data_IF_718593247759
#
_entry.id   IF_718593247759
#
_cell.length_a   1.000
_cell.length_b   1.000
_cell.length_c   1.000
_cell.angle_alpha   90.00
_cell.angle_beta   90.00
_cell.angle_gamma   90.00
#
_symmetry.space_group_name_H-M   'P 1'
#
loop_
_entity.id
_entity.type
_entity.pdbx_description
1 polymer ?
#
# COMPACT_ATOMS: atom_id res chain seq x y z
N UNK A 1 15.75 1.70 18.52
CA UNK A 1 14.39 2.79 19.15
C UNK A 1 13.89 2.84 18.25
N UNK A 2 12.66 2.41 18.19
CA UNK A 2 11.57 2.76 17.45
C UNK A 2 11.17 4.33 17.32
N UNK A 3 11.43 5.13 15.64
CA UNK A 3 11.08 6.27 15.70
C UNK A 3 9.50 6.77 15.60
N UNK A 4 9.59 7.60 16.47
CA UNK A 4 8.15 8.31 17.20
C UNK A 4 7.78 8.81 15.62
N UNK A 5 6.38 9.07 15.79
CA UNK A 5 5.79 10.10 14.18
C UNK A 5 6.26 11.23 14.16
N UNK A 6 6.68 11.91 15.31
CA UNK A 6 7.45 13.66 15.74
C UNK A 6 8.92 13.16 14.81
N UNK A 7 9.01 11.93 15.50
CA UNK A 7 10.99 11.84 14.79
C UNK A 7 10.84 11.79 13.00
N UNK A 8 10.21 11.26 12.29
CA UNK A 8 9.90 11.06 11.05
C UNK A 8 9.20 11.94 10.43
N UNK A 9 8.46 13.00 11.29
CA UNK A 9 8.19 14.65 10.57
C UNK A 9 9.35 15.53 10.47
N UNK A 10 10.26 14.99 11.53
CA UNK A 10 11.44 16.24 11.90
C UNK A 10 12.30 15.88 10.22
N UNK A 11 12.47 14.34 10.24
CA UNK A 11 13.30 13.47 9.89
C UNK A 11 12.93 14.19 7.65
N UNK A 12 11.54 14.58 7.73
CA UNK A 12 10.89 14.59 6.33
C UNK A 12 11.45 16.06 6.28
N UNK A 13 11.18 16.89 7.40
CA UNK A 13 11.40 18.31 6.85
C UNK A 13 12.93 18.78 6.88
N UNK A 14 13.67 18.31 7.08
CA UNK A 14 15.09 18.10 6.94
C UNK A 14 15.91 17.50 5.35
N UNK A 15 14.86 16.37 4.93
CA UNK A 15 15.02 15.64 3.83
C UNK A 15 14.21 17.21 2.92
N UNK A 16 13.29 17.68 2.97
CA UNK A 16 12.86 18.72 2.49
C UNK A 16 14.06 19.78 2.09
N UNK A 17 14.66 20.38 3.20
CA UNK A 17 15.50 21.26 3.16
C UNK A 17 17.15 21.12 2.37
N UNK A 18 17.63 19.19 2.55
CA UNK A 18 18.87 18.90 1.58
C UNK A 18 18.17 18.92 0.69
N UNK A 19 16.88 18.47 -0.13
CA UNK A 19 16.58 18.41 -1.28
C UNK A 19 16.69 20.42 -2.21
N UNK A 20 16.13 20.94 -1.95
CA UNK A 20 15.83 22.05 -1.85
C UNK A 20 16.88 23.06 -2.09
N UNK A 21 18.15 22.74 -0.99
CA UNK A 21 19.08 23.54 -0.80
C UNK A 21 20.18 22.86 -1.84
N UNK A 22 20.21 21.59 -2.16
CA UNK A 22 20.71 20.96 -2.98
C UNK A 22 20.85 21.44 -5.09
N UNK A 23 19.07 21.62 -4.58
CA UNK A 23 18.52 21.81 -6.09
C UNK A 23 18.67 22.97 -6.73
N UNK A 24 18.96 23.90 -5.63
CA UNK A 24 19.50 25.50 -6.32
C UNK A 24 20.81 25.55 -6.59
N UNK A 25 21.77 24.77 -5.70
CA UNK A 25 23.00 24.49 -6.25
C UNK A 25 23.23 23.60 -7.68
N UNK A 26 22.68 22.68 -7.81
CA UNK A 26 22.38 21.82 -8.99
C UNK A 26 21.97 22.90 -10.53
N UNK A 27 20.88 23.82 -10.09
CA UNK A 27 20.63 25.15 -11.00
C UNK A 27 22.03 25.92 -11.55
N UNK A 28 22.23 26.19 -10.72
CA UNK A 28 23.26 27.24 -11.15
C UNK A 28 24.79 26.49 -11.22
N UNK A 29 25.06 25.14 -11.37
CA UNK A 29 25.77 24.29 -12.38
C UNK A 29 25.50 23.91 -13.32
N UNK A 30 23.75 24.17 -13.43
CA UNK A 30 23.58 23.93 -15.12
C UNK A 30 23.56 24.87 -15.53
N UNK A 31 22.92 26.54 -15.34
CA UNK A 31 23.27 27.45 -15.82
C UNK A 31 24.46 27.95 -16.34
N UNK A 32 25.97 27.65 -15.75
CA UNK A 32 26.89 27.90 -16.05
C UNK A 32 27.18 27.49 -17.34
N UNK A 33 27.32 28.42 -18.55
CA UNK A 33 27.80 28.41 -19.57
C UNK A 33 29.61 27.91 -19.88
N UNK A 34 29.99 27.65 -21.08
CA UNK A 34 31.37 26.54 -20.85
C UNK A 34 32.14 28.16 -20.64
N UNK A 35 32.01 29.04 -19.67
CA UNK A 35 33.20 30.07 -19.61
C UNK A 35 33.23 30.33 -18.21
N UNK A 36 32.92 29.24 -17.26
CA UNK A 36 32.91 29.71 -16.02
C UNK A 36 34.38 28.69 -15.04
N UNK A 37 34.67 29.26 -14.34
CA UNK A 37 36.30 28.70 -13.98
C UNK A 37 35.80 27.39 -13.37
N UNK A 38 36.68 26.21 -13.66
CA UNK A 38 36.81 24.95 -13.56
C UNK A 38 36.95 24.94 -11.82
N UNK A 39 37.33 25.67 -10.89
CA UNK A 39 37.38 25.87 -9.21
C UNK A 39 36.32 26.17 -9.00
N UNK A 40 35.20 27.04 -9.75
CA UNK A 40 33.69 26.85 -8.70
C UNK A 40 32.95 25.75 -9.55
N UNK A 41 32.93 25.44 -10.18
CA UNK A 41 32.44 23.86 -10.68
C UNK A 41 32.08 23.58 -9.77
N UNK A 42 33.55 22.59 -9.37
CA UNK A 42 34.42 21.81 -8.43
C UNK A 42 33.96 21.71 -7.29
N UNK A 43 34.02 23.35 -6.85
CA UNK A 43 33.44 24.02 -5.01
C UNK A 43 31.69 23.56 -5.23
N UNK A 44 30.78 23.71 -6.59
CA UNK A 44 29.17 23.35 -6.38
C UNK A 44 28.95 22.38 -6.32
N UNK A 45 29.88 21.42 -6.91
CA UNK A 45 30.14 19.75 -7.16
C UNK A 45 29.87 19.07 -5.37
N UNK A 46 31.08 19.54 -4.48
CA UNK A 46 31.37 19.64 -3.26
C UNK A 46 30.92 19.21 -2.62
N UNK A 47 29.85 21.00 -2.74
CA UNK A 47 28.82 21.19 -1.79
C UNK A 47 27.58 20.35 -2.34
N UNK A 48 27.09 20.44 -3.11
CA UNK A 48 26.45 18.82 -3.71
C UNK A 48 26.29 17.92 -2.59
N UNK A 49 27.74 17.14 -2.72
CA UNK A 49 27.84 16.00 -2.34
C UNK A 49 27.33 16.10 -1.01
N UNK A 50 28.28 16.71 -0.17
CA UNK A 50 28.36 17.05 1.39
C UNK A 50 27.21 17.13 1.90
N UNK A 51 26.03 18.49 1.26
CA UNK A 51 24.65 17.99 1.68
C UNK A 51 23.67 16.97 1.18
N UNK A 52 23.76 16.24 0.18
CA UNK A 52 23.35 14.82 0.02
C UNK A 52 23.84 13.71 0.60
N UNK A 53 24.96 14.09 1.82
CA UNK A 53 25.62 12.87 2.44
C UNK A 53 24.34 12.41 4.03
N UNK A 54 23.26 13.19 4.50
CA UNK A 54 22.27 12.27 5.36
C UNK A 54 21.20 11.88 4.48
N UNK A 55 21.07 11.95 3.20
CA UNK A 55 19.92 11.54 2.59
C UNK A 55 19.21 10.81 2.68
N UNK A 56 20.43 8.93 2.42
CA UNK A 56 20.04 8.07 3.15
C UNK A 56 19.48 7.54 4.00
N UNK A 57 20.16 8.03 5.12
CA UNK A 57 19.41 8.20 6.67
C UNK A 57 18.30 8.37 6.95
N UNK A 58 17.89 9.72 6.44
CA UNK A 58 16.72 10.33 6.32
C UNK A 58 15.39 9.49 5.64
N UNK A 59 16.21 9.14 4.17
CA UNK A 59 15.06 8.18 3.70
C UNK A 59 14.79 6.46 4.37
N UNK A 60 16.00 6.00 4.95
CA UNK A 60 16.17 4.74 5.15
C UNK A 60 14.88 5.04 6.85
N UNK A 61 14.46 5.74 7.66
CA UNK A 61 13.39 5.75 8.44
C UNK A 61 12.22 6.36 8.26
N UNK A 62 12.06 7.43 7.28
CA UNK A 62 11.10 7.60 6.47
C UNK A 62 10.12 6.20 5.96
N UNK A 63 11.17 5.16 5.11
CA UNK A 63 10.72 4.20 3.94
C UNK A 63 9.58 3.02 4.96
N UNK A 64 11.15 3.07 6.49
CA UNK A 64 10.41 1.92 7.43
C UNK A 64 9.19 2.05 7.66
N UNK A 65 8.98 3.69 8.52
CA UNK A 65 8.06 4.00 9.25
C UNK A 65 6.61 3.88 7.94
N UNK A 66 7.20 4.47 7.03
CA UNK A 66 5.67 4.39 6.06
C UNK A 66 5.30 2.94 5.42
N UNK A 67 6.37 1.88 5.76
CA UNK A 67 6.00 0.41 4.86
C UNK A 67 5.01 0.12 6.90
N UNK A 68 5.58 0.69 8.10
CA UNK A 68 5.05 0.20 8.80
C UNK A 68 3.18 0.57 9.17
N UNK A 69 3.48 1.55 8.82
CA UNK A 69 2.56 2.37 8.81
C UNK A 69 1.74 3.15 7.97
N UNK A 70 0.29 3.10 7.64
CA UNK A 70 -0.12 3.63 6.99
C UNK A 70 -0.41 5.33 7.19
N UNK A 71 0.16 6.16 7.26
CA UNK A 71 0.59 7.59 7.12
C UNK A 71 0.02 7.95 6.20
N UNK A 72 -1.09 8.16 5.58
CA UNK A 72 -1.19 8.65 4.31
C UNK A 72 -0.82 10.28 3.98
N UNK A 73 -1.04 11.05 5.18
CA UNK A 73 -0.70 12.50 5.42
C UNK A 73 0.74 12.47 5.26
N UNK A 74 2.11 12.25 5.70
CA UNK A 74 3.31 12.09 5.86
C UNK A 74 3.91 11.00 4.34
N UNK A 75 2.43 10.40 3.69
CA UNK A 75 3.06 10.21 2.69
C UNK A 75 2.71 10.44 1.62
N UNK A 76 1.87 11.37 1.86
CA UNK A 76 1.56 12.63 0.68
C UNK A 76 2.61 13.97 0.93
N UNK A 77 2.79 14.45 1.99
CA UNK A 77 4.30 15.20 1.81
C UNK A 77 5.67 14.70 1.20
N UNK A 78 5.65 13.38 1.86
CA UNK A 78 7.36 13.21 1.31
C UNK A 78 7.01 12.92 -0.10
N UNK A 79 5.53 12.12 -0.93
CA UNK A 79 5.64 12.33 -2.31
C UNK A 79 5.63 13.83 -3.11
N UNK A 80 4.95 15.04 -2.29
CA UNK A 80 4.90 16.21 -2.72
C UNK A 80 6.43 16.83 -2.97
N UNK A 81 7.38 16.06 -2.68
CA UNK A 81 9.32 16.40 -3.06
C UNK A 81 9.42 15.75 -4.27
N UNK A 82 8.63 15.18 -4.86
CA UNK A 82 9.23 13.99 -5.95
C UNK A 82 10.00 14.73 -6.64
N UNK A 83 9.05 15.82 -7.47
CA UNK A 83 9.17 16.47 -8.98
C UNK A 83 10.66 17.33 -8.51
N UNK A 84 10.80 18.11 -7.35
CA UNK A 84 12.56 18.66 -7.01
C UNK A 84 13.59 17.54 -6.90
N UNK A 85 12.54 16.10 -6.79
CA UNK A 85 13.99 15.30 -6.39
C UNK A 85 14.42 14.54 -7.43
N UNK A 86 13.27 14.57 -8.39
CA UNK A 86 13.79 13.90 -10.33
C UNK A 86 14.34 14.92 -10.66
N UNK A 87 14.18 16.37 -10.36
CA UNK A 87 14.78 17.35 -11.29
C UNK A 87 16.43 17.19 -11.25
N UNK A 88 16.97 17.11 -9.37
CA UNK A 88 18.06 17.56 -8.84
C UNK A 88 18.45 16.17 -9.64
N UNK A 89 18.07 14.96 -9.42
CA UNK A 89 18.60 13.72 -9.73
C UNK A 89 18.98 13.72 -11.55
N UNK A 90 17.80 14.75 -11.94
CA UNK A 90 18.11 14.56 -13.71
C UNK A 90 19.40 15.41 -13.87
N UNK A 91 20.06 16.68 -12.84
CA UNK A 91 21.21 17.36 -13.06
C UNK A 91 22.14 16.62 -12.44
N UNK A 92 22.28 16.23 -11.12
CA UNK A 92 23.51 15.27 -11.04
C UNK A 92 24.13 14.57 -11.37
N UNK A 93 22.83 13.28 -12.40
CA UNK A 93 23.37 12.44 -13.44
C UNK A 93 23.97 12.74 -14.57
N UNK A 94 24.37 14.07 -14.90
CA UNK A 94 24.92 14.74 -16.17
C UNK A 94 26.58 14.66 -15.68
N UNK A 95 26.73 14.60 -14.15
CA UNK A 95 28.36 15.03 -14.03
C UNK A 95 28.97 13.96 -13.25
N UNK A 96 30.07 13.36 -13.47
CA UNK A 96 30.40 12.46 -13.56
C UNK A 96 30.96 12.77 -11.62
N UNK A 97 31.25 13.96 -11.62
CA UNK A 97 31.44 14.31 -10.03
C UNK A 97 30.43 14.16 -8.75
N UNK A 98 29.42 13.85 -9.58
CA UNK A 98 27.93 13.52 -9.18
C UNK A 98 27.65 12.33 -8.74
N UNK A 99 28.17 11.25 -9.44
CA UNK A 99 27.86 10.02 -9.22
C UNK A 99 27.25 9.43 -8.13
N UNK A 100 27.86 9.48 -7.06
CA UNK A 100 27.32 9.12 -5.84
C UNK A 100 26.16 10.07 -5.14
N UNK A 101 25.64 11.53 -5.91
CA UNK A 101 24.59 12.20 -5.11
C UNK A 101 23.80 11.49 -6.34
N UNK A 102 23.94 11.24 -7.80
CA UNK A 102 22.79 10.31 -8.70
C UNK A 102 22.29 9.56 -8.12
N UNK A 103 23.14 8.46 -7.69
CA UNK A 103 22.59 7.66 -7.12
C UNK A 103 21.77 7.67 -5.68
N UNK A 104 21.93 8.30 -4.67
CA UNK A 104 21.21 9.00 -3.44
C UNK A 104 19.78 9.33 -4.38
N UNK A 105 20.33 10.66 -5.08
CA UNK A 105 18.42 11.25 -5.44
C UNK A 105 17.49 10.40 -6.35
N UNK A 106 18.41 9.10 -7.16
CA UNK A 106 17.62 8.38 -7.81
C UNK A 106 16.94 7.25 -6.69
N UNK A 107 17.63 6.95 -6.03
CA UNK A 107 16.65 6.19 -4.91
C UNK A 107 15.59 6.92 -4.01
N UNK A 108 16.16 8.36 -3.83
CA UNK A 108 14.71 9.04 -3.33
C UNK A 108 13.39 9.29 -4.17
N UNK A 109 13.62 9.51 -5.44
CA UNK A 109 12.53 9.68 -6.27
C UNK A 109 11.81 8.60 -6.49
N UNK A 110 12.84 7.86 -6.99
CA UNK A 110 12.08 6.22 -7.17
C UNK A 110 11.09 5.59 -5.90
N UNK A 111 11.52 5.89 -4.68
CA UNK A 111 10.78 5.73 -3.41
C UNK A 111 9.54 6.42 -3.86
N UNK A 112 9.82 7.75 -4.07
CA UNK A 112 8.58 8.78 -3.94
C UNK A 112 7.61 8.21 -4.92
N UNK A 113 8.15 7.57 -5.80
CA UNK A 113 7.58 6.83 -6.96
C UNK A 113 6.79 5.34 -6.87
N UNK A 114 7.47 5.06 -5.85
CA UNK A 114 6.73 3.50 -5.04
C UNK A 114 5.71 3.71 -4.37
N UNK A 115 6.14 4.87 -3.21
CA UNK A 115 4.41 5.98 -2.43
C UNK A 115 3.54 6.12 -2.93
N UNK A 116 3.63 6.90 -4.02
CA UNK A 116 3.19 7.60 -4.67
C UNK A 116 1.80 6.37 -5.32
N UNK A 117 2.42 5.05 -6.22
CA UNK A 117 1.82 4.31 -6.96
C UNK A 117 0.91 3.66 -5.72
N UNK A 118 1.48 3.44 -4.85
CA UNK A 118 0.83 2.36 -3.37
C UNK A 118 -0.56 3.44 -2.63
N UNK A 119 -0.09 4.78 -2.54
CA UNK A 119 -0.93 5.23 -1.55
C UNK A 119 -2.00 6.19 -2.43
N UNK A 120 -1.53 6.49 -3.82
CA UNK A 120 -2.23 7.81 -4.75
C UNK A 120 -2.36 7.16 -5.90
N UNK A 121 -3.08 5.62 -6.15
CA UNK A 121 -2.74 5.43 -7.63
C UNK A 121 -3.65 6.35 -8.44
N UNK A 122 -3.08 6.56 -9.70
CA UNK A 122 -3.75 7.91 -10.31
C UNK A 122 -4.73 6.59 -10.48
N UNK A 123 -5.88 7.61 -11.28
CA UNK A 123 -6.80 6.88 -11.84
C UNK A 123 -6.55 6.50 -12.89
N UNK A 124 -5.84 5.51 -13.35
CA UNK A 124 -5.53 4.98 -14.18
C UNK A 124 -6.19 4.48 -15.43
N UNK A 125 -6.89 5.15 -16.50
CA UNK A 125 -7.56 4.82 -17.54
C UNK A 125 -6.76 3.06 -17.69
N UNK A 126 -7.76 2.41 -17.30
CA UNK A 126 -7.68 0.48 -18.34
C UNK A 126 -6.66 1.35 -19.40
N UNK A 127 -5.47 0.11 -19.44
CA UNK A 127 -4.56 0.03 -20.57
C UNK A 127 -5.60 -0.03 -21.58
N UNK A 128 -6.23 0.96 -22.42
CA UNK A 128 -6.94 0.86 -23.79
C UNK A 128 -5.73 0.39 -24.67
N UNK A 129 -5.63 -0.96 -24.19
CA UNK A 129 -5.32 -1.57 -25.42
C UNK A 129 -6.58 -1.33 -26.88
N UNK A 130 -5.73 -0.70 -28.09
CA UNK A 130 -6.58 -1.26 -29.02
C UNK A 130 -6.74 -2.84 -29.20
N UNK A 131 -7.87 -3.23 -29.44
CA UNK A 131 -8.37 -4.74 -29.56
C UNK A 131 -8.43 -5.52 -28.51
N UNK A 132 -9.37 -5.32 -27.66
CA UNK A 132 -10.61 -6.83 -27.81
C UNK A 132 -9.92 -7.83 -26.91
N UNK A 133 -9.04 -7.57 -25.81
CA UNK A 133 -8.82 -8.55 -25.22
C UNK A 133 -8.96 -8.06 -23.98
N UNK A 134 -9.98 -8.81 -23.11
CA UNK A 134 -10.14 -8.95 -21.80
C UNK A 134 -9.01 -9.32 -21.10
N UNK A 135 -7.79 -8.37 -20.14
CA UNK A 135 -6.77 -9.30 -19.47
C UNK A 135 -7.49 -8.57 -18.28
N UNK A 136 -8.43 -8.70 -17.71
CA UNK A 136 -8.23 -9.32 -16.30
C UNK A 136 -6.99 -10.27 -16.17
N UNK A 137 -5.99 -10.06 -14.92
CA UNK A 137 -5.61 -11.30 -14.78
C UNK A 137 -5.90 -12.16 -14.29
N UNK A 138 -5.52 -13.39 -15.17
CA UNK A 138 -5.98 -14.64 -14.08
C UNK A 138 -6.02 -15.23 -12.91
N UNK A 139 -7.05 -15.79 -11.90
CA UNK A 139 -6.91 -14.90 -10.20
C UNK A 139 -5.36 -16.30 -10.08
N UNK A 140 -4.47 -15.78 -9.20
CA UNK A 140 -3.52 -16.59 -8.96
C UNK A 140 -3.91 -17.69 -8.12
N UNK A 141 -3.74 -18.93 -8.09
CA UNK A 141 -3.90 -19.92 -7.99
C UNK A 141 -3.20 -19.88 -6.17
N UNK A 142 -3.60 -20.84 -5.47
CA UNK A 142 -2.72 -20.76 -3.56
C UNK A 142 -1.69 -21.19 -4.15
N UNK A 143 -0.87 -22.33 -4.64
CA UNK A 143 0.33 -23.25 -5.02
C UNK A 143 0.92 -21.98 -5.79
N UNK A 144 0.87 -20.97 -6.91
CA UNK A 144 1.19 -19.78 -7.22
C UNK A 144 1.57 -18.61 -6.60
N UNK A 145 0.87 -18.79 -5.78
CA UNK A 145 1.17 -17.82 -4.68
C UNK A 145 2.16 -18.22 -3.80
N UNK A 146 2.20 -19.12 -2.84
CA UNK A 146 3.22 -19.99 -2.33
C UNK A 146 4.59 -20.06 -3.00
N UNK A 147 4.86 -20.69 -4.63
CA UNK A 147 5.88 -20.84 -4.86
C UNK A 147 6.38 -19.48 -5.28
N UNK A 148 5.81 -18.08 -5.23
CA UNK A 148 6.43 -17.02 -5.44
C UNK A 148 6.74 -16.12 -4.61
N UNK A 149 6.04 -16.85 -3.10
CA UNK A 149 6.30 -16.30 -1.75
C UNK A 149 7.63 -16.84 -1.71
N UNK A 150 7.93 -18.29 -1.28
CA UNK A 150 9.23 -18.81 -1.09
C UNK A 150 10.29 -18.36 -2.30
N UNK A 151 10.41 -17.75 -3.58
CA UNK A 151 11.17 -17.23 -4.27
C UNK A 151 11.86 -16.15 -3.60
N UNK A 152 10.50 -15.14 -2.80
CA UNK A 152 10.77 -13.82 -2.19
C UNK A 152 11.77 -14.46 -1.15
N UNK A 153 10.90 -15.43 -0.38
CA UNK A 153 11.87 -15.66 1.13
C UNK A 153 13.42 -16.09 1.01
N UNK A 154 13.39 -17.00 0.01
CA UNK A 154 14.91 -17.25 -0.44
C UNK A 154 16.17 -16.67 -0.64
N UNK A 155 15.13 -15.79 -1.44
CA UNK A 155 16.14 -14.26 -1.84
C UNK A 155 16.48 -13.44 -0.98
N UNK A 156 15.42 -13.29 0.12
CA UNK A 156 15.54 -12.28 1.37
C UNK A 156 16.67 -13.40 2.00
N UNK A 157 16.58 -14.61 2.79
CA UNK A 157 17.42 -15.07 3.15
C UNK A 157 18.80 -14.94 2.87
N UNK A 158 19.12 -15.63 1.55
CA UNK A 158 20.52 -15.33 0.77
C UNK A 158 20.84 -14.30 0.82
N UNK A 159 20.75 -12.85 0.49
CA UNK A 159 21.04 -11.82 0.64
C UNK A 159 21.01 -10.77 2.30
N UNK A 160 20.11 -11.43 3.01
CA UNK A 160 20.35 -11.06 4.55
C UNK A 160 21.46 -11.99 4.93
N UNK A 161 22.83 -12.61 4.50
CA UNK A 161 23.53 -13.47 4.83
C UNK A 161 24.75 -13.00 4.09
N UNK A 162 24.84 -12.62 3.09
CA UNK A 162 25.56 -12.21 2.25
C UNK A 162 26.30 -10.66 2.33
N UNK A 163 27.40 -10.47 2.68
CA UNK A 163 27.53 -9.14 3.61
C UNK A 163 28.64 -8.79 2.45
N UNK A 164 28.84 -9.51 1.63
CA UNK A 164 29.77 -9.00 0.24
C UNK A 164 29.25 -7.84 -1.02
N UNK A 165 30.14 -6.99 -1.38
CA UNK A 165 29.98 -5.64 -2.07
C UNK A 165 29.40 -6.13 -3.30
N UNK A 166 28.92 -7.22 -3.44
CA UNK A 166 28.34 -8.20 -4.70
C UNK A 166 26.68 -8.11 -4.50
N UNK A 167 26.16 -7.87 -3.38
CA UNK A 167 24.95 -7.53 -2.83
C UNK A 167 23.83 -7.57 -3.50
N UNK A 168 23.90 -6.21 -4.36
CA UNK A 168 23.16 -5.84 -5.21
C UNK A 168 22.87 -6.22 -6.87
N UNK A 169 23.79 -6.86 -7.20
CA UNK A 169 23.78 -7.56 -8.35
C UNK A 169 23.11 -8.94 -8.28
N UNK A 170 23.53 -9.64 -7.05
CA UNK A 170 22.67 -10.79 -7.09
C UNK A 170 21.21 -10.61 -6.90
N UNK A 171 20.60 -9.62 -5.40
CA UNK A 171 19.65 -9.45 -5.95
C UNK A 171 18.58 -8.87 -6.46
N UNK A 172 19.50 -7.85 -7.66
CA UNK A 172 18.98 -8.16 -8.74
C UNK A 172 18.27 -9.58 -9.80
N UNK A 173 19.57 -10.01 -9.80
CA UNK A 173 19.25 -11.67 -10.49
C UNK A 173 18.32 -12.25 -9.92
N UNK A 174 18.16 -12.73 -8.40
CA UNK A 174 17.65 -13.24 -7.95
C UNK A 174 15.93 -13.13 -8.59
N UNK A 175 15.83 -11.18 -8.25
CA UNK A 175 13.93 -10.96 -8.63
C UNK A 175 14.22 -10.29 -9.99
N UNK A 176 14.77 -11.44 -11.18
CA UNK A 176 14.57 -11.05 -12.50
C UNK A 176 13.17 -11.48 -12.88
N UNK A 177 13.26 -12.75 -12.08
CA UNK A 177 11.84 -13.04 -12.59
C UNK A 177 10.40 -13.05 -11.39
N UNK A 178 10.19 -12.31 -10.51
CA UNK A 178 9.34 -11.45 -9.50
C UNK A 178 9.07 -10.13 -9.98
N UNK A 179 8.09 -9.65 -10.92
CA UNK A 179 7.92 -8.36 -11.95
C UNK A 179 6.88 -8.06 -10.75
N UNK A 180 6.41 -6.40 -11.42
CA UNK A 180 5.20 -5.72 -9.89
C UNK A 180 3.84 -6.34 -10.26
N UNK A 181 3.47 -6.96 -11.35
CA UNK A 181 2.27 -7.30 -11.23
C UNK A 181 2.36 -8.95 -10.47
N UNK A 182 2.98 -9.91 -10.44
CA UNK A 182 2.88 -10.76 -9.50
C UNK A 182 3.11 -10.54 -8.02
N UNK A 183 3.72 -9.75 -7.77
CA UNK A 183 3.69 -8.70 -6.10
C UNK A 183 2.46 -8.78 -6.05
N UNK A 184 1.87 -7.99 -6.95
CA UNK A 184 0.44 -7.35 -6.42
C UNK A 184 -0.49 -8.75 -6.36
N UNK A 185 -0.50 -9.77 -7.42
CA UNK A 185 -1.21 -10.74 -7.46
C UNK A 185 -1.33 -11.58 -6.43
N UNK A 186 -0.02 -11.93 -5.58
CA UNK A 186 0.11 -11.82 -4.54
C UNK A 186 -0.91 -11.34 -3.30
N UNK A 187 -0.17 -9.96 -3.03
CA UNK A 187 -1.00 -9.30 -2.02
C UNK A 187 -2.37 -9.58 -2.43
N UNK A 188 -2.99 -9.73 -3.93
CA UNK A 188 -4.42 -9.79 -4.38
C UNK A 188 -4.86 -11.19 -3.33
N UNK A 189 -4.28 -12.09 -3.81
CA UNK A 189 -4.61 -13.26 -3.77
C UNK A 189 -4.86 -13.73 -2.24
N UNK A 190 -3.74 -13.10 -1.29
CA UNK A 190 -3.91 -13.12 0.07
C UNK A 190 -4.70 -12.70 0.85
N UNK A 191 -4.82 -11.30 0.65
CA UNK A 191 -5.99 -10.45 1.20
C UNK A 191 -7.22 -11.22 0.86
N UNK A 192 -7.70 -11.28 -0.42
CA UNK A 192 -9.12 -11.73 -1.06
C UNK A 192 -9.34 -13.06 -0.30
N UNK A 193 -8.46 -14.17 -0.30
CA UNK A 193 -8.97 -15.21 0.54
C UNK A 193 -8.35 -15.31 1.85
N UNK A 194 -8.10 -14.17 2.31
CA UNK A 194 -7.78 -13.67 4.00
C UNK A 194 -7.20 -15.29 4.61
N UNK A 195 -5.67 -15.54 3.46
CA UNK A 195 -5.23 -16.73 3.89
C UNK A 195 -4.12 -16.30 4.82
N UNK A 196 -4.34 -16.74 6.25
CA UNK A 196 -3.11 -16.07 7.51
C UNK A 196 -1.92 -17.60 7.23
N UNK A 197 -2.27 -18.37 7.13
CA UNK A 197 -0.81 -18.91 7.15
C UNK A 197 -0.21 -18.59 5.43
N UNK A 198 0.04 -18.21 4.77
CA UNK A 198 0.24 -17.46 3.14
C UNK A 198 0.71 -15.81 3.81
N UNK A 199 -0.13 -14.96 4.79
CA UNK A 199 0.06 -14.19 5.04
C UNK A 199 1.26 -14.48 6.09
N UNK A 200 1.42 -15.11 7.60
CA UNK A 200 2.29 -14.92 7.89
C UNK A 200 3.70 -15.73 7.33
N UNK A 201 3.80 -16.52 6.14
CA UNK A 201 4.72 -17.28 5.60
C UNK A 201 5.17 -15.73 5.02
N UNK A 202 4.37 -14.46 3.75
CA UNK A 202 5.04 -13.87 2.88
C UNK A 202 5.50 -12.87 3.93
N UNK A 203 5.11 -12.62 5.51
CA UNK A 203 5.55 -11.17 6.17
C UNK A 203 6.72 -11.67 7.11
N UNK A 204 7.28 -12.60 6.91
CA UNK A 204 8.00 -13.46 8.05
C UNK A 204 9.42 -12.77 7.67
N UNK A 205 9.80 -12.22 6.91
CA UNK A 205 11.17 -11.31 6.84
C UNK A 205 11.01 -10.07 6.24
N UNK A 206 9.76 -9.38 7.28
CA UNK A 206 9.77 -8.22 6.59
C UNK A 206 10.72 -7.27 7.06
N UNK A 207 11.19 -7.17 8.28
CA UNK A 207 12.35 -6.21 8.53
C UNK A 207 13.23 -5.83 8.08
N UNK A 208 13.36 -7.61 7.84
CA UNK A 208 15.10 -7.87 6.35
C UNK A 208 14.51 -7.17 5.31
N UNK A 209 13.51 -7.36 4.59
CA UNK A 209 13.03 -6.78 3.22
C UNK A 209 13.03 -5.38 3.47
N UNK A 210 12.70 -4.32 4.45
CA UNK A 210 13.06 -3.26 5.24
C UNK A 210 14.17 -2.46 4.78
N UNK A 211 15.21 -3.30 5.60
CA UNK A 211 16.19 -2.89 5.72
C UNK A 211 17.41 -3.11 4.45
N UNK A 212 16.80 -4.04 3.37
CA UNK A 212 17.80 -4.67 2.49
C UNK A 212 16.95 -4.07 1.18
N UNK A 213 16.30 -3.43 1.23
CA UNK A 213 15.59 -2.60 0.73
C UNK A 213 16.57 -1.02 0.57
N UNK A 214 17.69 -0.77 0.90
CA UNK A 214 18.13 0.54 1.26
C UNK A 214 19.42 -0.18 1.01
N UNK A 215 20.04 -0.44 0.35
CA UNK A 215 21.41 -0.93 -0.42
C UNK A 215 22.11 -0.38 0.23
N UNK A 216 23.39 -0.81 0.43
CA UNK A 216 25.28 0.15 0.61
C UNK A 216 25.49 0.72 -0.82
N UNK A 217 26.11 2.08 -0.48
CA UNK A 217 26.41 2.90 -1.44
C UNK A 217 27.35 2.89 -2.43
N UNK A 218 28.10 1.51 -3.22
CA UNK A 218 28.52 1.21 -4.05
C UNK A 218 28.10 -0.07 -4.90
N UNK A 219 27.36 1.02 -6.39
CA UNK A 219 27.07 -0.27 -6.98
C UNK A 219 26.01 0.85 -7.77
N UNK A 220 26.07 0.14 -9.40
CA UNK A 220 25.55 0.50 -10.79
C UNK A 220 23.63 0.19 -10.96
N UNK A 221 23.05 0.98 -12.05
CA UNK A 221 21.95 1.00 -11.92
C UNK A 221 20.60 -0.38 -11.36
N UNK A 222 21.70 -1.40 -11.63
CA UNK A 222 20.76 -2.74 -11.26
C UNK A 222 20.56 -2.61 -9.80
N UNK A 223 21.87 -2.49 -9.01
CA UNK A 223 21.63 -2.29 -7.79
C UNK A 223 20.36 -1.12 -7.19
N UNK A 224 20.38 -0.36 -7.32
CA UNK A 224 19.52 0.50 -7.14
C UNK A 224 17.80 -0.17 -7.89
N UNK A 225 17.81 -0.85 -8.75
CA UNK A 225 16.44 -1.17 -9.38
C UNK A 225 16.21 -2.51 -8.30
N UNK A 226 17.18 -3.20 -7.96
CA UNK A 226 17.05 -4.54 -6.83
C UNK A 226 16.21 -3.79 -5.64
N UNK A 227 16.71 -2.75 -5.27
CA UNK A 227 16.53 -1.93 -3.27
C UNK A 227 15.03 -1.41 -3.66
N UNK A 228 14.80 -0.51 -5.07
CA UNK A 228 13.46 -0.37 -5.19
C UNK A 228 12.84 -1.74 -5.22
N UNK A 229 12.62 -2.65 -5.92
CA UNK A 229 12.07 -3.56 -6.15
C UNK A 229 11.89 -4.16 -5.01
N UNK A 230 12.69 -4.26 -3.85
CA UNK A 230 12.06 -4.64 -2.30
C UNK A 230 11.78 -4.06 -2.00
N UNK A 231 12.54 -2.35 -2.33
CA UNK A 231 10.59 -1.61 -1.23
C UNK A 231 9.50 -1.95 -1.90
N UNK A 232 9.54 -2.32 -3.00
CA UNK A 232 7.79 -2.77 -3.39
C UNK A 232 7.35 -4.02 -2.74
N UNK A 233 8.37 -5.10 -2.11
CA UNK A 233 7.61 -6.18 -1.63
C UNK A 233 7.48 -5.38 -0.23
N UNK A 234 8.59 -4.93 0.41
CA UNK A 234 8.50 -4.34 1.81
C UNK A 234 6.89 -3.63 2.07
N UNK A 235 6.62 -2.82 1.06
CA UNK A 235 5.63 -2.05 1.15
C UNK A 235 4.11 -3.04 1.33
N UNK A 236 4.11 -4.43 0.28
CA UNK A 236 3.26 -5.02 0.03
C UNK A 236 3.22 -6.24 1.12
N UNK A 237 4.22 -6.34 2.29
CA UNK A 237 4.08 -7.03 3.12
C UNK A 237 3.86 -6.27 4.61
N UNK A 238 3.89 -5.17 4.50
CA UNK A 238 3.53 -4.14 5.43
C UNK A 238 2.04 -4.80 5.19
N UNK A 239 1.68 -4.03 3.76
CA UNK A 239 0.38 -4.36 3.49
C UNK A 239 -0.49 -5.25 4.27
N UNK A 240 -0.38 -6.60 4.03
CA UNK A 240 -0.43 -7.73 4.40
C UNK A 240 -0.49 -8.04 5.79
N UNK A 241 0.33 -7.73 6.64
CA UNK A 241 0.57 -7.97 8.22
C UNK A 241 -0.46 -6.96 8.69
N UNK A 242 -0.67 -6.20 8.05
CA UNK A 242 -1.65 -5.05 8.77
C UNK A 242 -3.12 -5.30 8.75
N UNK A 243 -3.37 -6.29 7.74
CA UNK A 243 -4.51 -6.33 6.66
C UNK A 243 -5.40 -7.02 7.34
N UNK A 244 -4.09 -8.18 7.27
CA UNK A 244 -4.71 -10.08 7.68
C UNK A 244 -4.16 -10.38 8.68
N UNK A 245 -3.03 -9.77 9.00
CA UNK A 245 -2.62 -10.64 10.61
C UNK A 245 -2.48 -9.89 11.62
N UNK A 246 -2.69 -8.13 11.87
CA UNK A 246 -3.00 -7.61 12.64
C UNK A 246 -4.24 -7.90 13.39
N UNK A 247 -4.90 -8.49 12.88
CA UNK A 247 -6.25 -8.78 13.63
C UNK A 247 -6.09 -9.66 14.88
N UNK A 248 -4.61 -10.14 14.96
CA UNK A 248 -4.35 -11.17 15.99
C UNK A 248 -3.69 -10.74 17.13
N UNK A 249 -2.68 -9.34 16.55
CA UNK A 249 -2.08 -8.65 18.11
C UNK A 249 -3.12 -7.86 18.78
N UNK A 250 -4.04 -7.66 18.53
CA UNK A 250 -5.54 -6.98 19.29
C UNK A 250 -5.92 -8.05 20.38
N UNK A 251 -5.67 -9.45 19.89
CA UNK A 251 -6.67 -10.28 20.79
C UNK A 251 -5.47 -10.87 21.97
N UNK A 252 -4.45 -10.73 21.71
CA UNK A 252 -2.33 -10.87 22.52
C UNK A 252 -2.74 -9.92 23.65
N UNK A 253 -2.75 -8.57 23.27
CA UNK A 253 -3.08 -7.45 24.05
C UNK A 253 -3.78 -7.29 25.12
N UNK A 254 -5.27 -8.13 25.10
CA UNK A 254 -6.39 -7.86 26.25
C UNK A 254 -5.79 -9.19 27.14
N UNK A 255 -4.38 -9.85 26.85
CA UNK A 255 -4.30 -11.27 27.96
C UNK A 255 -3.63 -10.75 29.05
N UNK A 256 -3.18 -9.92 29.20
CA UNK A 256 -1.97 -9.91 30.18
C UNK A 256 -2.08 -8.22 30.66
N UNK A 257 -2.69 -8.46 31.70
CA UNK A 257 -2.00 -7.21 33.43
C UNK A 257 -3.66 -6.42 33.42
N UNK A 258 -4.36 -6.78 34.06
CA UNK A 258 -5.22 -5.92 34.79
C UNK A 258 -4.50 -5.64 36.29
N UNK A 259 -3.97 -4.55 37.01
CA UNK A 259 -4.72 -4.21 38.44
C UNK A 259 -5.63 -3.41 38.41
N UNK A 260 -6.62 -3.76 39.34
CA UNK A 260 -7.75 -3.58 39.77
C UNK A 260 -7.45 -1.64 40.25
N UNK A 261 -8.13 -0.43 40.00
CA UNK A 261 -8.06 0.11 41.09
C UNK A 261 -9.69 1.04 40.46
N UNK A 262 -10.74 1.48 41.41
CA UNK A 262 -11.84 1.46 42.02
C UNK A 262 -12.35 2.52 41.38
N UNK A 263 -13.38 2.64 41.22
CA UNK A 263 -14.75 3.54 40.78
C UNK A 263 -14.79 5.01 41.34
N UNK A 264 -15.23 5.96 40.60
CA UNK A 264 -16.13 6.64 40.25
C UNK A 264 -17.04 7.32 39.38
N UNK A 265 -18.20 7.00 39.93
CA UNK A 265 -19.69 7.13 38.60
C UNK A 265 -19.33 8.74 37.99
N UNK A 266 -20.05 8.33 37.15
CA UNK A 266 -20.95 9.16 35.94
C UNK A 266 -21.17 9.27 35.15
N UNK A 267 -22.68 8.95 34.11
CA UNK A 267 -23.31 9.23 33.48
C UNK A 267 -23.57 7.70 31.75
N UNK A 268 -24.30 7.32 32.14
CA UNK A 268 -25.67 7.17 30.81
C UNK A 268 -25.07 6.60 29.79
N UNK A 269 -24.71 5.61 29.20
CA UNK A 269 -24.89 5.21 27.54
C UNK A 269 -25.03 3.78 27.80
N UNK A 270 -25.78 2.78 27.70
CA UNK A 270 -26.12 1.71 27.69
C UNK A 270 -25.43 1.05 26.29
N UNK A 271 -24.25 0.73 26.49
CA UNK A 271 -22.85 0.35 25.40
C UNK A 271 -23.50 -1.04 25.53
N UNK A 272 -24.14 -1.57 24.75
CA UNK A 272 -24.66 -3.30 24.76
C UNK A 272 -23.55 -3.68 24.26
N UNK A 273 -22.25 -4.25 25.28
CA UNK A 273 -21.48 -5.51 25.02
C UNK A 273 -21.29 -5.62 23.64
N UNK A 274 -20.45 -4.90 22.64
CA UNK A 274 -19.85 -5.32 21.22
C UNK A 274 -18.74 -7.23 21.54
N UNK A 275 -19.53 -8.10 21.78
CA UNK A 275 -18.62 -9.33 21.41
C UNK A 275 -19.12 -9.53 20.54
N UNK A 276 -18.48 -9.64 19.26
CA UNK A 276 -18.89 -10.03 18.00
C UNK A 276 -17.46 -9.52 16.56
N UNK A 277 -16.53 -9.04 17.50
CA UNK A 277 -15.90 -8.72 16.38
C UNK A 277 -14.41 -9.40 15.71
N UNK A 278 -14.68 -10.40 14.69
CA UNK A 278 -13.98 -11.39 14.00
C UNK A 278 -14.10 -11.50 12.86
N UNK A 279 -13.77 -11.57 12.34
CA UNK A 279 -13.60 -11.78 10.46
C UNK A 279 -14.10 -12.86 10.30
N UNK A 280 -15.22 -12.87 9.15
CA UNK A 280 -16.13 -13.89 8.88
C UNK A 280 -14.98 -14.92 8.09
N UNK A 281 -15.60 -15.89 7.87
CA UNK A 281 -14.51 -17.10 7.04
C UNK A 281 -15.07 -17.64 5.82
N UNK A 282 -14.23 -17.55 4.90
CA UNK A 282 -14.87 -17.28 3.46
C UNK A 282 -14.65 -18.81 3.07
N UNK A 283 -15.51 -18.46 1.92
CA UNK A 283 -15.84 -20.20 1.06
C UNK A 283 -14.90 -20.54 -0.07
N UNK A 284 -14.23 -19.36 -0.63
CA UNK A 284 -13.61 -19.04 -1.59
C UNK A 284 -12.53 -17.37 -1.51
N UNK A 285 -11.55 -17.53 -2.76
CA UNK A 285 -10.93 -16.06 -2.41
C UNK A 285 -12.04 -15.02 -3.14
N UNK A 286 -12.32 -13.94 -1.96
CA UNK A 286 -13.92 -13.05 -2.39
C UNK A 286 -13.04 -12.01 -3.04
N UNK A 287 -13.46 -11.76 -3.93
CA UNK A 287 -12.37 -10.36 -5.17
C UNK A 287 -12.79 -9.22 -4.52
N UNK A 288 -12.28 -8.99 -3.34
CA UNK A 288 -12.93 -7.34 -2.58
C UNK A 288 -11.97 -6.40 -3.16
N UNK A 289 -11.03 -6.44 -3.14
CA UNK A 289 -10.31 -5.13 -4.03
C UNK A 289 -10.55 -5.03 -5.59
N UNK A 290 -10.68 -6.07 -6.07
CA UNK A 290 -11.72 -5.84 -7.66
C UNK A 290 -13.02 -5.42 -7.14
N UNK A 291 -13.92 -5.73 -6.78
CA UNK A 291 -15.27 -4.85 -5.97
C UNK A 291 -14.78 -3.61 -5.99
N UNK A 292 -13.85 -3.08 -4.74
CA UNK A 292 -13.69 -2.04 -4.66
C UNK A 292 -13.62 -0.88 -5.82
N UNK A 293 -12.92 -1.09 -6.63
CA UNK A 293 -12.25 -0.53 -8.07
C UNK A 293 -13.62 -0.62 -9.02
N UNK A 294 -14.46 -1.19 -8.99
CA UNK A 294 -15.79 -1.40 -9.29
C UNK A 294 -16.56 -0.43 -9.01
N UNK A 295 -16.53 -0.65 -7.59
CA UNK A 295 -17.72 0.24 -7.06
C UNK A 295 -17.32 1.61 -6.97
N UNK A 296 -16.25 1.61 -6.88
CA UNK A 296 -15.27 3.27 -7.01
C UNK A 296 -15.18 4.26 -8.36
N UNK A 297 -15.68 3.25 -9.14
CA UNK A 297 -15.84 3.64 -10.73
C UNK A 297 -16.83 3.61 -11.83
N UNK A 298 -17.68 2.56 -11.17
CA UNK A 298 -19.13 2.46 -11.61
C UNK A 298 -19.73 3.40 -11.59
N UNK A 299 -20.45 4.00 -12.38
CA UNK A 299 -21.24 5.13 -11.82
C UNK A 299 -22.87 5.33 -12.02
N UNK A 300 -23.72 5.70 -11.09
CA UNK A 300 -24.86 5.66 -11.15
C UNK A 300 -25.65 5.91 -12.44
N UNK A 301 -26.62 5.38 -12.72
CA UNK A 301 -27.31 5.64 -14.76
C UNK A 301 -28.55 6.49 -14.21
N UNK A 302 -29.34 6.04 -13.10
CA UNK A 302 -30.32 6.66 -12.81
C UNK A 302 -30.95 7.41 -11.37
N UNK A 303 -31.66 8.45 -11.24
CA UNK A 303 -32.12 8.95 -9.87
C UNK A 303 -31.63 10.10 -9.48
N UNK A 304 -31.04 10.33 -7.89
CA UNK A 304 -30.76 11.53 -7.86
C UNK A 304 -28.85 11.41 -7.70
N UNK A 305 -28.45 10.50 -7.69
CA UNK A 305 -26.70 10.14 -7.54
C UNK A 305 -26.46 10.12 -8.89
N UNK A 306 -26.85 10.26 -10.32
CA UNK A 306 -26.72 9.85 -11.55
C UNK A 306 -25.17 10.85 -11.81
N UNK A 307 -24.70 9.78 -12.57
CA UNK A 307 -23.09 10.41 -12.90
C UNK A 307 -22.20 10.19 -11.30
N UNK A 308 -22.53 9.79 -10.48
CA UNK A 308 -21.41 9.92 -8.95
C UNK A 308 -21.21 8.01 -9.21
N UNK A 309 -20.18 7.93 -8.55
CA UNK A 309 -19.53 6.62 -8.60
C UNK A 309 -20.82 6.08 -7.28
N UNK A 310 -20.37 4.81 -6.55
CA UNK A 310 -21.12 3.95 -6.42
C UNK A 310 -20.62 4.00 -4.85
N UNK A 311 -19.52 4.05 -4.41
CA UNK A 311 -18.41 4.20 -3.44
C UNK A 311 -17.45 5.53 -3.31
N UNK A 312 -17.21 6.34 -2.50
CA UNK A 312 -16.57 8.04 -2.69
C UNK A 312 -15.01 7.32 -2.39
N UNK A 313 -14.32 7.29 -3.31
CA UNK A 313 -13.14 7.23 -3.55
C UNK A 313 -11.92 7.61 -2.51
N UNK A 314 -13.16 9.07 -2.59
CA UNK A 314 -11.85 9.48 -1.02
C UNK A 314 -12.33 9.48 -0.09
N UNK A 315 -13.36 9.34 0.10
CA UNK A 315 -13.73 8.78 1.76
C UNK A 315 -13.57 7.55 2.18
N UNK A 316 -13.38 6.65 1.31
CA UNK A 316 -13.32 5.12 1.74
C UNK A 316 -12.19 4.36 0.94
N UNK A 317 -10.89 4.04 2.23
CA UNK A 317 -10.09 3.23 1.66
C UNK A 317 -10.45 2.31 0.90
N UNK A 318 -9.05 1.54 0.05
CA UNK A 318 -9.50 0.14 -0.34
C UNK A 318 -9.59 -0.86 1.05
N UNK A 319 -8.55 -0.27 2.47
CA UNK A 319 -8.14 -1.09 3.50
C UNK A 319 -9.90 -0.87 4.35
N UNK A 320 -9.82 0.23 4.19
CA UNK A 320 -11.19 0.06 5.30
C UNK A 320 -12.68 -0.47 4.64
N UNK A 321 -13.06 -0.65 3.34
CA UNK A 321 -13.60 -1.24 2.15
C UNK A 321 -13.25 -2.91 2.38
N UNK A 322 -12.38 -3.35 2.42
CA UNK A 322 -11.75 -4.61 3.07
C UNK A 322 -12.32 -4.93 4.42
N UNK A 323 -12.34 -4.54 4.97
CA UNK A 323 -11.88 -4.30 6.44
C UNK A 323 -13.67 -4.59 6.36
N UNK A 324 -14.86 -3.79 6.24
CA UNK A 324 -15.58 -3.53 5.71
C UNK A 324 -17.08 -4.71 5.92
N UNK A 325 -16.07 -5.07 3.98
CA UNK A 325 -16.25 -6.47 4.10
C UNK A 325 -16.04 -7.87 4.49
N UNK A 326 -14.47 -7.85 5.27
CA UNK A 326 -14.32 -9.16 5.54
C UNK A 326 -14.99 -9.34 7.01
N UNK A 327 -15.39 -8.37 7.85
CA UNK A 327 -16.01 -7.94 9.04
C UNK A 327 -17.47 -8.04 9.02
N UNK A 328 -17.92 -8.14 7.67
CA UNK A 328 -19.40 -7.60 7.77
C UNK A 328 -19.66 -6.30 8.54
N UNK A 329 -18.83 -5.51 8.76
CA UNK A 329 -19.02 -4.22 8.97
C UNK A 329 -18.89 -2.82 8.13
N UNK A 330 -20.22 -2.52 7.99
CA UNK A 330 -20.12 -1.21 6.78
C UNK A 330 -20.50 0.25 7.79
N UNK A 331 -20.21 0.69 8.87
CA UNK A 331 -20.75 1.55 9.68
C UNK A 331 -19.98 2.65 9.14
N UNK A 332 -18.55 2.13 9.22
CA UNK A 332 -17.34 3.61 8.52
C UNK A 332 -17.69 3.78 7.06
N UNK A 333 -18.04 2.68 6.48
CA UNK A 333 -18.03 2.98 4.63
C UNK A 333 -19.86 3.41 4.01
N UNK A 334 -21.02 2.94 4.80
CA UNK A 334 -22.14 3.18 4.13
C UNK A 334 -22.55 4.35 4.49
N UNK A 335 -22.44 5.38 5.02
CA UNK A 335 -22.40 6.87 4.61
C UNK A 335 -21.77 7.64 3.65
N UNK A 336 -20.88 6.35 2.89
CA UNK A 336 -19.91 7.52 1.31
C UNK A 336 -20.48 6.13 0.29
N UNK A 337 -21.50 5.90 0.39
CA UNK A 337 -21.94 5.10 -0.64
C UNK A 337 -23.53 5.10 -0.86
N UNK A 338 -23.92 4.76 -2.63
CA UNK A 338 -25.56 4.78 -2.78
C UNK A 338 -25.70 3.22 -1.70
N UNK A 339 -26.47 3.56 -1.15
CA UNK A 339 -27.27 3.06 -0.03
C UNK A 339 -27.81 1.66 -0.74
N UNK A 340 -28.67 1.99 -1.37
CA UNK A 340 -29.41 0.62 -2.00
C UNK A 340 -28.65 -0.73 -3.18
N UNK A 341 -27.76 -0.15 -3.94
CA UNK A 341 -26.66 -0.92 -4.58
C UNK A 341 -25.54 -1.52 -3.30
N UNK A 342 -25.11 -0.63 -2.61
CA UNK A 342 -24.18 -1.38 -1.45
C UNK A 342 -24.93 -2.51 -0.58
N UNK A 343 -26.35 -2.49 -0.14
CA UNK A 343 -26.90 -3.27 0.17
C UNK A 343 -27.56 -4.75 -0.52
N UNK A 344 -27.34 -4.16 -1.83
CA UNK A 344 -27.60 -5.75 -2.93
C UNK A 344 -26.02 -6.06 -2.97
N UNK A 345 -24.82 -5.76 -3.16
CA UNK A 345 -23.43 -6.03 -2.66
C UNK A 345 -23.51 -7.09 -1.45
N UNK A 346 -23.96 -6.48 -0.59
CA UNK A 346 -23.65 -7.05 0.95
C UNK A 346 -24.67 -8.41 0.76
N UNK A 347 -25.72 -8.65 0.23
CA UNK A 347 -26.25 -9.50 0.21
C UNK A 347 -25.74 -10.93 -0.52
N UNK A 348 -25.67 -10.39 -1.97
CA UNK A 348 -24.63 -11.23 -2.79
C UNK A 348 -24.15 -11.57 -2.98
N UNK A 349 -22.97 -10.93 -1.84
CA UNK A 349 -21.82 -11.63 -1.56
C UNK A 349 -21.56 -12.18 -0.67
N UNK A 350 -22.51 -12.39 0.76
CA UNK A 350 -22.64 -12.95 1.64
C UNK A 350 -22.69 -14.54 1.03
N UNK A 351 -23.99 -14.62 0.58
CA UNK A 351 -24.46 -16.24 0.01
C UNK A 351 -23.39 -16.71 -0.88
N UNK A 352 -22.56 -15.89 -1.77
CA UNK A 352 -21.85 -16.23 -2.77
C UNK A 352 -20.26 -17.02 -1.88
N UNK A 353 -19.82 -15.92 -0.85
CA UNK A 353 -18.59 -16.16 -0.38
C UNK A 353 -18.30 -16.27 0.96
N UNK A 354 -19.22 -15.97 1.76
CA UNK A 354 -19.12 -16.53 3.45
C UNK A 354 -19.90 -17.88 3.86
N UNK A 355 -19.40 -18.53 4.40
CA UNK A 355 -19.74 -19.96 5.25
C UNK A 355 -20.98 -19.56 6.28
N UNK A 356 -20.41 -18.32 7.31
CA UNK A 356 -21.83 -17.99 8.19
C UNK A 356 -22.59 -17.22 7.16
N UNK A 357 -23.03 -17.20 6.25
CA UNK A 357 -23.80 -16.21 5.39
C UNK A 357 -24.99 -15.24 5.92
N UNK A 358 -25.35 -15.98 6.99
CA UNK A 358 -26.81 -15.25 8.31
C UNK A 358 -26.45 -14.78 9.12
N UNK A 359 -25.09 -14.87 10.18
CA UNK A 359 -24.52 -14.12 10.60
C UNK A 359 -24.12 -13.12 9.83
N UNK A 360 -23.58 -13.10 8.75
CA UNK A 360 -22.68 -12.02 7.92
C UNK A 360 -23.65 -10.91 7.66
N UNK A 361 -24.82 -11.50 7.17
CA UNK A 361 -25.63 -10.47 6.79
C UNK A 361 -26.82 -9.48 8.26
N UNK A 362 -26.27 -10.65 9.19
CA UNK A 362 -26.85 -9.93 10.31
C UNK A 362 -25.85 -8.44 11.13
N UNK A 363 -24.88 -8.97 11.15
CA UNK A 363 -23.41 -7.77 11.38
C UNK A 363 -23.55 -6.81 10.54
N UNK A 364 -23.68 -7.11 8.92
CA UNK A 364 -24.03 -6.02 8.02
C UNK A 364 -25.10 -5.35 8.32
N UNK A 365 -26.59 -5.92 8.62
CA UNK A 365 -27.37 -4.82 8.63
C UNK A 365 -27.36 -4.15 9.87
N UNK A 366 -27.20 -4.60 11.35
CA UNK A 366 -26.68 -3.74 12.54
C UNK A 366 -25.50 -2.72 12.45
N UNK A 367 -24.51 -3.20 11.15
CA UNK A 367 -24.08 -2.31 10.98
C UNK A 367 -24.05 -0.92 10.28
N UNK A 368 -24.69 -1.05 9.35
CA UNK A 368 -25.83 0.00 8.32
C UNK A 368 -27.11 0.47 9.31
N UNK A 369 -27.59 0.18 10.40
CA UNK A 369 -28.25 0.85 11.27
C UNK A 369 -29.53 0.13 10.51
N UNK A 370 -29.65 -0.95 9.93
CA UNK A 370 -30.83 -1.71 9.21
C UNK A 370 -31.19 -2.95 9.94
N UNK A 371 -32.62 -3.60 9.97
CA UNK A 371 -33.08 -5.14 10.08
C UNK A 371 -32.65 -5.56 9.11
N UNK A 372 -32.26 -7.45 9.41
CA UNK A 372 -31.90 -8.27 8.38
C UNK A 372 -32.74 -8.08 7.19
N UNK A 373 -34.23 -7.93 7.50
CA UNK A 373 -35.60 -7.83 6.53
C UNK A 373 -35.37 -6.86 5.46
N UNK A 374 -34.48 -5.63 6.63
CA UNK A 374 -34.97 -4.14 6.15
C UNK A 374 -33.55 -4.32 4.78
N UNK A 375 -32.29 -4.93 5.30
CA UNK A 375 -31.30 -5.06 4.60
C UNK A 375 -31.65 -6.20 3.11
N UNK A 376 -32.67 -6.47 3.01
CA UNK A 376 -32.75 -7.30 1.36
C UNK A 376 -33.84 -6.57 1.10
N UNK A 377 -34.50 -4.92 1.74
CA UNK A 377 -35.34 -4.26 0.52
C UNK A 377 -34.17 -3.24 0.18
N UNK A 378 -34.19 -3.66 -1.14
CA UNK A 378 -33.20 -2.92 -2.03
C UNK A 378 -33.74 -2.93 -3.59
N UNK A 379 -33.85 -2.04 -3.95
CA UNK A 379 -33.83 -1.48 -5.91
C UNK A 379 -32.86 -1.52 -6.33
N UNK A 380 -32.57 -2.04 -7.39
CA UNK A 380 -31.18 -2.16 -8.30
C UNK A 380 -31.19 -2.22 -9.62
N UNK A 381 -30.71 -1.51 -10.71
CA UNK A 381 -30.98 -1.60 -12.36
C UNK A 381 -30.51 -3.28 -12.48
N UNK A 382 -30.81 -3.59 -13.24
CA UNK A 382 -30.61 -4.68 -13.91
C UNK A 382 -29.33 -5.10 -14.54
N UNK A 383 -29.11 -3.94 -15.01
CA UNK A 383 -27.59 -3.79 -15.40
C UNK A 383 -26.15 -3.66 -14.68
N UNK A 384 -26.99 -3.38 -13.04
CA UNK A 384 -25.24 -3.41 -11.91
C UNK A 384 -25.45 -4.83 -11.71
N UNK A 385 -26.76 -5.42 -11.38
CA UNK A 385 -26.36 -6.64 -10.96
C UNK A 385 -25.71 -7.69 -11.86
N UNK A 386 -25.83 -7.18 -13.51
CA UNK A 386 -24.82 -8.31 -14.62
C UNK A 386 -23.38 -7.96 -14.46
N UNK A 387 -23.13 -6.68 -14.42
CA UNK A 387 -21.84 -6.20 -14.32
C UNK A 387 -21.17 -7.10 -12.87
N UNK A 388 -22.08 -6.40 -11.88
CA UNK A 388 -21.82 -7.14 -10.40
C UNK A 388 -21.37 -8.93 -10.69
N UNK A 389 -22.36 -9.55 -10.84
CA UNK A 389 -22.14 -11.52 -11.55
C UNK A 389 -20.80 -11.25 -12.89
N UNK A 390 -20.76 -10.97 -12.97
CA UNK A 390 -19.22 -10.71 -14.25
C UNK A 390 -18.12 -10.87 -13.13
N UNK A 391 -18.32 -9.92 -12.20
CA UNK A 391 -16.90 -9.17 -11.47
C UNK A 391 -16.92 -10.61 -10.15
N UNK A 392 -17.88 -11.05 -10.00
CA UNK A 392 -18.25 -11.86 -8.99
C UNK A 392 -19.00 -13.19 -9.79
N UNK A 393 -18.26 -14.02 -9.67
CA UNK A 393 -18.78 -15.37 -10.85
C UNK A 393 -19.61 -16.62 -9.58
N UNK A 394 -19.31 -16.69 -8.29
CA UNK A 394 -19.95 -17.24 -7.97
C UNK A 394 -21.17 -16.49 -7.03
N UNK A 395 -21.70 -15.16 -7.72
CA UNK A 395 -22.72 -15.00 -7.53
C UNK A 395 -24.14 -15.74 -8.79
N UNK A 396 -24.62 -16.59 -7.97
CA UNK A 396 -26.04 -16.87 -8.81
C UNK A 396 -26.73 -16.09 -9.47
#
# INVERSE_FOLDING_TARGET
MEKSRFDIISDLFKLSNVISGSLKLAESLADKSSGSDETDCKDICRNIRYSLKPLPFLLAGIREYVTEHEDKDLARKFVGLHDDTKRLHGICSKYADLDKAAFRTGVAYLSMEVIRQYFFPEKEQEQVSPEGSDISPKPMTRTEATDCIDTIRVAIRKCAKDSDGNRGKEMYAMFAKVDKAKIQAVKEYIVNANDKDLAQLFTEYFAEAVHLSMLPQNDDVKAQSAGIKMFHIAMTMGYVKRNVLHENESKSATSQTIPSCTEEASSGFTATDTMQGGAFSTTAQVPVLRLYRFLTTFTVQSGSDKGKPLLDANAVSDRDFLRAVMRADYSTIYGSCVKGKMRCVAILLSKAYFKDWKGYRASAARSMGLTPESLAKYNVEKTFIAKLKELLPMIK
#
